data_IF_531877839264
#
_entry.id   IF_531877839264
#
_cell.length_a   1.000
_cell.length_b   1.000
_cell.length_c   1.000
_cell.angle_alpha   90.00
_cell.angle_beta   90.00
_cell.angle_gamma   90.00
#
_symmetry.space_group_name_H-M   'P 1'
#
loop_
_entity.id
_entity.type
_entity.pdbx_description
1 polymer ?
#
# COMPACT_ATOMS: atom_id res chain seq x y z
N UNK A 1 4.72 6.84 1.91
CA UNK A 1 3.88 8.14 2.01
C UNK A 1 4.39 9.43 1.84
N UNK A 2 5.84 9.42 1.65
CA UNK A 2 6.45 10.88 1.16
C UNK A 2 5.95 12.03 0.40
N UNK A 3 5.91 10.88 -1.33
CA UNK A 3 5.23 11.17 -2.29
C UNK A 3 3.90 12.17 -2.25
N UNK A 4 2.70 11.42 -1.32
CA UNK A 4 1.83 11.91 -1.05
C UNK A 4 1.74 13.24 -0.17
N UNK A 5 2.60 13.17 0.70
CA UNK A 5 2.94 14.29 2.04
C UNK A 5 3.62 15.79 0.63
N UNK A 6 4.08 15.32 -0.08
CA UNK A 6 5.14 16.53 -0.64
C UNK A 6 4.10 17.48 -1.45
N UNK A 7 2.87 16.21 -1.98
CA UNK A 7 1.87 17.03 -3.11
C UNK A 7 1.15 17.41 -2.64
N UNK A 8 0.63 17.41 -0.31
CA UNK A 8 -0.76 17.21 -0.31
C UNK A 8 -1.88 18.54 -1.06
N UNK A 9 -1.59 19.56 -1.54
CA UNK A 9 -2.70 20.54 -1.71
C UNK A 9 -2.91 20.52 -3.14
N UNK A 10 -2.00 20.08 -3.75
CA UNK A 10 -2.83 19.47 -5.37
C UNK A 10 -3.76 18.20 -5.34
N UNK A 11 -3.44 17.39 -4.55
CA UNK A 11 -4.01 15.95 -3.88
C UNK A 11 -5.46 16.43 -3.29
N UNK A 12 -5.32 17.71 -2.38
CA UNK A 12 -6.67 17.56 -1.84
C UNK A 12 -7.38 18.46 -2.95
N UNK A 13 -7.26 19.57 -3.72
CA UNK A 13 -7.65 20.20 -4.52
C UNK A 13 -8.51 19.20 -5.27
N UNK A 14 -7.62 18.46 -5.73
CA UNK A 14 -8.28 17.37 -6.97
C UNK A 14 -9.24 16.59 -6.32
N UNK A 15 -8.71 15.70 -5.04
CA UNK A 15 -9.66 14.84 -4.60
C UNK A 15 -11.37 15.75 -4.17
N UNK A 16 -10.92 17.55 -3.82
CA UNK A 16 -12.47 18.04 -3.61
C UNK A 16 -13.49 18.44 -4.85
N UNK A 17 -12.86 17.96 -6.23
CA UNK A 17 -13.12 18.42 -7.26
C UNK A 17 -14.18 17.44 -8.06
N UNK A 18 -15.08 17.89 -9.39
CA UNK A 18 -15.44 16.96 -9.73
C UNK A 18 -14.97 16.01 -10.69
N UNK A 19 -13.51 15.63 -10.74
CA UNK A 19 -12.77 14.84 -10.91
C UNK A 19 -12.57 13.97 -10.38
N UNK A 20 -13.16 13.66 -8.83
CA UNK A 20 -13.20 12.82 -7.91
C UNK A 20 -12.93 11.18 -8.23
N UNK A 21 -13.65 10.74 -9.83
CA UNK A 21 -13.42 9.47 -10.07
C UNK A 21 -12.20 9.53 -10.64
N UNK A 22 -11.35 9.99 -11.32
CA UNK A 22 -10.48 10.21 -12.04
C UNK A 22 -9.38 9.84 -11.25
N UNK A 23 -9.01 10.60 -10.37
CA UNK A 23 -8.14 11.01 -9.10
C UNK A 23 -8.28 9.14 -8.11
N UNK A 24 -9.21 8.80 -7.94
CA UNK A 24 -9.76 7.57 -7.28
C UNK A 24 -8.97 6.59 -7.98
N UNK A 25 -8.97 6.53 -9.66
CA UNK A 25 -8.53 5.22 -10.31
C UNK A 25 -6.62 5.53 -10.62
N UNK A 26 -6.61 6.71 -10.79
CA UNK A 26 -5.05 6.81 -10.59
C UNK A 26 -4.54 6.24 -9.34
N UNK A 27 -5.38 6.64 -8.55
CA UNK A 27 -4.75 6.35 -6.90
C UNK A 27 -4.30 4.69 -7.10
N UNK A 28 -5.94 3.84 -7.62
CA UNK A 28 -5.59 2.54 -7.69
C UNK A 28 -4.66 2.13 -8.43
N UNK A 29 -3.86 2.60 -9.15
CA UNK A 29 -3.12 2.42 -10.16
C UNK A 29 -1.88 2.35 -9.30
N UNK A 30 -1.78 3.46 -8.87
CA UNK A 30 -0.69 3.63 -8.29
C UNK A 30 -0.48 2.87 -6.79
N UNK A 31 -1.32 2.29 -6.00
CA UNK A 31 -1.06 1.23 -5.05
C UNK A 31 -0.93 0.17 -5.25
N UNK A 32 -1.55 -0.29 -6.42
CA UNK A 32 -0.55 -1.59 -7.63
C UNK A 32 0.03 -1.57 -7.85
N UNK A 33 0.46 -0.14 -7.82
CA UNK A 33 2.05 -0.10 -8.53
C UNK A 33 3.30 -0.42 -7.26
N UNK A 34 2.76 -0.03 -6.17
CA UNK A 34 3.34 -0.08 -4.99
C UNK A 34 3.77 -1.57 -4.19
N UNK A 35 2.91 -1.84 -4.47
CA UNK A 35 2.48 -3.23 -3.41
C UNK A 35 3.33 -4.34 -4.75
N UNK A 36 3.19 -4.03 -5.71
CA UNK A 36 3.68 -5.21 -6.85
C UNK A 36 5.02 -4.59 -7.00
N UNK A 37 6.06 -3.47 -6.61
CA UNK A 37 7.36 -3.28 -6.19
C UNK A 37 7.54 -4.00 -5.30
N UNK A 38 6.98 -3.68 -4.07
CA UNK A 38 7.45 -4.59 -2.59
C UNK A 38 7.88 -6.29 -2.92
N UNK A 39 6.66 -6.46 -3.61
CA UNK A 39 6.60 -8.35 -3.48
C UNK A 39 7.41 -8.12 -4.38
N UNK A 40 8.08 -7.80 -6.00
CA UNK A 40 8.96 -7.74 -6.74
C UNK A 40 10.19 -8.31 -5.73
N UNK A 41 10.43 -7.04 -5.03
CA UNK A 41 12.01 -6.59 -4.61
C UNK A 41 11.96 -7.80 -3.13
N UNK A 42 10.72 -8.47 -2.57
CA UNK A 42 11.17 -9.29 -1.53
C UNK A 42 11.26 -10.81 -2.23
N UNK A 43 10.18 -11.14 -3.17
CA UNK A 43 9.99 -12.55 -3.88
C UNK A 43 10.62 -12.66 -4.62
N UNK A 44 10.30 -13.78 -5.46
CA UNK A 44 10.74 -14.45 -6.99
C UNK A 44 9.32 -13.69 -7.41
N UNK A 45 9.53 -13.52 -8.95
CA UNK A 45 8.43 -13.23 -9.72
C UNK A 45 7.10 -14.14 -9.89
N UNK A 46 7.53 -15.15 -9.95
CA UNK A 46 6.34 -15.97 -10.32
C UNK A 46 5.51 -16.35 -8.88
N UNK A 47 6.20 -15.76 -7.69
CA UNK A 47 4.72 -15.86 -6.47
C UNK A 47 3.69 -14.69 -6.35
N UNK A 48 3.39 -13.68 -7.36
CA UNK A 48 2.75 -12.73 -7.85
C UNK A 48 1.42 -13.85 -8.59
N UNK A 49 1.63 -15.01 -8.61
CA UNK A 49 0.64 -15.24 -9.45
C UNK A 49 0.18 -16.69 -8.91
N UNK A 50 0.63 -16.47 -7.68
CA UNK A 50 -0.25 -17.48 -6.68
C UNK A 50 -1.41 -17.15 -6.28
N UNK A 51 -2.54 -17.75 -6.43
CA UNK A 51 -3.89 -17.28 -5.65
C UNK A 51 -3.87 -16.71 -4.66
N UNK A 52 -3.27 -17.12 -3.02
CA UNK A 52 -2.89 -16.36 -1.85
C UNK A 52 -2.91 -15.50 -1.99
N UNK A 53 -1.69 -14.91 -2.43
CA UNK A 53 -0.80 -13.67 -3.05
C UNK A 53 -1.20 -12.78 -3.93
N UNK A 54 -2.35 -12.88 -4.34
CA UNK A 54 -3.56 -12.79 -5.27
C UNK A 54 -4.73 -11.56 -4.60
N UNK A 55 -5.34 -12.50 -3.58
CA UNK A 55 -5.80 -12.15 -2.79
C UNK A 55 -5.27 -11.16 -1.83
N UNK A 56 -4.27 -11.26 -1.17
CA UNK A 56 -3.69 -10.49 -0.03
C UNK A 56 -2.96 -9.25 -1.19
N UNK A 57 -2.67 -9.15 -2.19
CA UNK A 57 -2.37 -8.15 -2.63
C UNK A 57 -3.19 -6.91 -2.69
N UNK A 58 -4.52 -7.41 -3.43
CA UNK A 58 -6.22 -7.17 -3.51
C UNK A 58 -6.18 -6.28 -2.13
N UNK A 59 -6.32 -7.05 -0.92
CA UNK A 59 -6.91 -6.68 0.00
C UNK A 59 -5.72 -5.43 1.12
N UNK A 60 -4.43 -5.75 0.64
CA UNK A 60 -3.20 -4.65 0.45
C UNK A 60 -4.11 -3.43 -0.16
N UNK A 61 -3.95 -3.32 -1.15
CA UNK A 61 -4.56 -2.48 -2.30
C UNK A 61 -6.12 -1.70 -1.53
N UNK A 62 -6.78 -2.48 -1.71
CA UNK A 62 -8.40 -1.66 -0.57
C UNK A 62 -7.68 -1.32 0.92
N UNK A 63 -6.92 -1.48 1.71
CA UNK A 63 -6.70 -0.90 2.73
C UNK A 63 -6.08 0.36 2.51
N UNK A 64 -4.76 0.05 1.24
CA UNK A 64 -3.89 1.73 1.17
C UNK A 64 -5.12 3.12 0.63
N UNK A 65 -5.84 2.14 -0.28
CA UNK A 65 -7.10 3.31 -0.73
C UNK A 65 -7.62 3.97 0.72
N UNK A 66 -8.51 2.75 1.02
CA UNK A 66 -9.29 3.39 2.15
C UNK A 66 -8.41 4.39 3.13
N UNK A 67 -7.61 4.02 3.58
CA UNK A 67 -6.78 5.08 4.58
C UNK A 67 -6.30 6.61 3.57
N UNK A 68 -6.08 6.72 2.54
CA UNK A 68 -5.39 7.73 1.64
C UNK A 68 -7.50 8.11 1.67
N UNK A 69 -8.09 7.81 1.33
CA UNK A 69 -9.11 8.87 0.93
C UNK A 69 -9.44 8.94 2.07
N UNK A 70 -10.06 8.38 3.53
CA UNK A 70 -9.70 8.95 4.98
C UNK A 70 -9.75 9.93 5.02
N UNK A 71 -7.87 10.28 4.63
CA UNK A 71 -6.64 11.02 5.17
C UNK A 71 -7.33 12.40 4.66
N UNK A 72 -7.71 12.56 3.35
CA UNK A 72 -8.48 13.04 2.43
C UNK A 72 -9.75 13.49 2.66
N UNK A 73 -10.59 13.06 3.05
CA UNK A 73 -11.72 13.09 3.95
C UNK A 73 -11.40 14.05 5.21
N UNK A 74 -10.53 13.92 5.79
CA UNK A 74 -10.23 14.67 7.05
C UNK A 74 -9.42 15.90 6.35
N UNK A 75 -9.22 15.89 5.43
CA UNK A 75 -8.69 17.49 4.84
C UNK A 75 -7.27 17.08 5.33
N UNK A 76 -6.43 16.33 5.24
CA UNK A 76 -5.22 15.84 5.55
C UNK A 76 -4.45 16.48 6.97
N UNK A 77 -5.55 16.76 7.80
CA UNK A 77 -5.25 16.95 9.35
C UNK A 77 -4.59 16.66 10.15
N UNK A 78 -4.23 15.09 9.74
CA UNK A 78 -3.80 14.13 10.69
C UNK A 78 -2.23 14.27 9.94
N UNK A 79 -0.88 13.42 10.64
CA UNK A 79 -0.15 13.01 10.28
C UNK A 79 0.12 11.52 9.76
N UNK A 80 0.10 11.64 8.52
CA UNK A 80 -0.26 10.29 7.77
C UNK A 80 0.83 9.21 7.60
N UNK A 81 2.38 10.29 7.58
CA UNK A 81 3.55 9.31 8.10
C UNK A 81 3.89 8.72 9.04
N UNK A 82 3.29 9.48 10.42
CA UNK A 82 3.23 9.16 11.46
C UNK A 82 2.51 7.94 11.98
N UNK A 83 0.81 8.34 11.11
CA UNK A 83 0.11 6.98 11.57
C UNK A 83 0.48 6.07 10.54
N UNK A 84 1.12 5.77 9.52
CA UNK A 84 1.43 4.82 9.39
C UNK A 84 2.63 3.96 9.49
N UNK A 85 3.65 4.69 10.24
CA UNK A 85 4.94 4.34 11.18
C UNK A 85 4.50 3.24 12.82
N UNK A 86 2.97 4.42 13.14
CA UNK A 86 2.35 3.49 14.49
C UNK A 86 1.62 2.22 13.67
N UNK A 87 1.21 2.05 12.53
CA UNK A 87 0.88 0.57 12.22
C UNK A 87 2.14 -0.11 11.78
N UNK A 88 2.80 -0.12 11.17
CA UNK A 88 3.85 -0.86 10.87
C UNK A 88 4.59 -1.14 12.10
N UNK A 89 4.85 -0.55 13.27
CA UNK A 89 5.31 -1.04 14.56
C UNK A 89 4.28 -2.23 15.44
N UNK A 90 2.60 -1.67 15.03
CA UNK A 90 1.74 -3.09 15.50
C UNK A 90 1.69 -3.93 15.00
N UNK A 91 1.87 -4.19 13.51
CA UNK A 91 1.94 -5.03 12.81
C UNK A 91 3.40 -5.89 11.71
N UNK A 92 4.65 -5.68 13.20
CA UNK A 92 5.59 -5.52 12.73
C UNK A 92 5.29 -7.10 13.19
N UNK A 93 6.39 -8.10 12.50
CA UNK A 93 6.48 -9.78 12.10
C UNK A 93 4.44 -10.72 11.63
N UNK A 94 3.70 -9.74 12.03
CA UNK A 94 2.44 -10.26 11.32
C UNK A 94 2.33 -10.15 9.97
N UNK A 95 2.95 -8.68 9.53
CA UNK A 95 2.55 -8.71 8.06
C UNK A 95 3.60 -9.59 7.16
N UNK A 96 4.82 -9.54 7.51
CA UNK A 96 5.74 -9.93 7.17
C UNK A 96 5.63 -11.78 7.36
N UNK A 97 4.48 -12.05 8.11
CA UNK A 97 4.43 -14.01 8.32
C UNK A 97 3.08 -14.04 7.77
N UNK A 98 2.47 -13.00 6.92
CA UNK A 98 0.93 -13.34 6.59
C UNK A 98 1.09 -13.54 4.85
N UNK A 99 2.81 -12.38 4.85
CA UNK A 99 3.01 -12.52 3.18
C UNK A 99 4.20 -13.79 2.60
N UNK A 100 5.01 -14.21 3.79
CA UNK A 100 5.53 -15.52 3.68
C UNK A 100 3.98 -16.98 3.23
N UNK A 101 3.20 -16.75 4.17
CA UNK A 101 2.31 -17.81 4.35
C UNK A 101 1.41 -17.72 2.73
N UNK A 102 1.77 -16.54 2.12
CA UNK A 102 0.99 -16.31 0.85
C UNK A 102 1.84 -16.90 -0.12
N UNK A 103 2.67 -16.35 -0.14
CA UNK A 103 4.24 -16.75 -1.13
C UNK A 103 4.30 -18.49 -0.41
N UNK A 104 4.62 -19.08 -0.02
CA UNK A 104 4.65 -20.22 0.73
C UNK A 104 6.21 -20.64 0.82
N UNK A 105 7.12 -19.46 0.76
CA UNK A 105 8.29 -19.36 1.19
C UNK A 105 9.02 -18.14 2.29
N UNK A 106 10.16 -18.11 2.46
CA UNK A 106 10.17 -16.50 3.09
C UNK A 106 10.96 -15.76 1.90
N UNK A 107 11.31 -14.41 2.11
CA UNK A 107 11.84 -13.57 1.43
C UNK A 107 13.05 -13.53 0.78
N UNK A 108 13.29 -13.16 -0.64
CA UNK A 108 14.63 -13.91 -1.30
C UNK A 108 15.62 -13.18 0.23
N UNK A 109 15.56 -12.01 0.42
CA UNK A 109 16.78 -11.27 1.31
C UNK A 109 16.75 -12.09 2.48
N UNK A 110 16.11 -12.92 2.83
CA UNK A 110 16.37 -13.64 4.26
C UNK A 110 16.94 -14.88 3.86
N UNK A 111 16.60 -15.41 2.43
CA UNK A 111 17.16 -17.10 2.44
C UNK A 111 18.95 -16.53 2.05
N UNK A 112 19.10 -15.34 2.07
CA UNK A 112 20.79 -14.85 1.71
C UNK A 112 21.31 -15.05 2.96
N UNK A 113 20.78 -15.10 4.38
CA UNK A 113 21.55 -14.77 5.51
C UNK A 113 20.99 -16.61 6.20
#
# INVERSE_FOLDING_TARGET
MKLIGENKKAMLHIYCSVQRETFTSVLDKMCQYVIKQYIVHNFEEEIMEKEDMKVLMHFYKCVMIGVILDWMDHRMSYDLTEYTEKLRELYENTFEKTLEKAAGTKPVYLKIV
#
